data_IF_803460414289
#
_entry.id   IF_803460414289
#
_cell.length_a   1.000
_cell.length_b   1.000
_cell.length_c   1.000
_cell.angle_alpha   90.00
_cell.angle_beta   90.00
_cell.angle_gamma   90.00
#
_symmetry.space_group_name_H-M   'P 1'
#
loop_
_entity.id
_entity.type
_entity.pdbx_description
1 polymer ?
#
# COMPACT_ATOMS: atom_id res chain seq x y z
N UNK A 1 -14.65 -4.47 18.19
CA UNK A 1 -14.41 -3.43 18.46
C UNK A 1 -12.74 -3.32 17.61
N UNK A 2 -13.68 -2.34 15.95
CA UNK A 2 -12.68 -2.38 15.11
C UNK A 2 -11.44 -1.38 15.85
N UNK A 3 -10.32 -1.67 15.73
CA UNK A 3 -9.49 -0.40 16.13
C UNK A 3 -8.90 0.62 14.96
N UNK A 4 -10.34 1.83 14.91
CA UNK A 4 -10.25 2.84 14.26
C UNK A 4 -9.07 3.83 14.09
N UNK A 5 -8.13 3.53 13.36
CA UNK A 5 -7.14 4.29 13.64
C UNK A 5 -7.61 5.57 12.91
N UNK A 6 -7.21 6.75 13.58
CA UNK A 6 -7.62 7.80 12.86
C UNK A 6 -7.07 8.08 11.74
N UNK A 7 -8.10 8.76 10.75
CA UNK A 7 -7.40 9.32 9.89
C UNK A 7 -6.43 10.43 9.83
N UNK A 8 -5.54 10.36 8.90
CA UNK A 8 -4.65 11.49 9.07
C UNK A 8 -5.33 13.21 8.22
N UNK A 9 -4.29 14.21 8.92
CA UNK A 9 -4.96 15.47 8.43
C UNK A 9 -4.23 15.90 6.86
N UNK A 10 -3.44 15.04 6.48
CA UNK A 10 -2.98 14.78 5.20
C UNK A 10 -2.56 14.09 4.61
N UNK A 11 -3.49 13.29 3.10
CA UNK A 11 -3.16 12.40 2.76
C UNK A 11 -3.54 12.43 1.16
N UNK A 12 -3.53 11.52 0.65
CA UNK A 12 -4.27 10.85 -0.94
C UNK A 12 -4.75 9.55 -0.45
N UNK A 13 -5.55 9.72 -1.03
CA UNK A 13 -6.91 8.37 -0.97
C UNK A 13 -7.20 7.70 -2.24
N UNK A 14 -7.42 6.75 -2.56
CA UNK A 14 -7.72 5.86 -3.75
C UNK A 14 -8.36 4.60 -3.24
N UNK A 15 -9.55 4.45 -4.07
CA UNK A 15 -10.18 3.81 -3.82
C UNK A 15 -10.58 2.93 -5.22
N UNK A 16 -11.07 1.86 -5.36
CA UNK A 16 -11.48 0.81 -6.67
C UNK A 16 -12.37 -0.12 -6.02
N UNK A 17 -13.74 0.14 -6.75
CA UNK A 17 -14.90 -0.70 -6.89
C UNK A 17 -14.57 -1.78 -7.73
N UNK A 18 -15.23 -3.05 -7.98
CA UNK A 18 -15.50 -4.09 -8.88
C UNK A 18 -17.03 -3.64 -9.36
N UNK A 19 -17.43 -4.33 -10.36
CA UNK A 19 -18.66 -4.57 -10.65
C UNK A 19 -19.83 -5.35 -10.03
N UNK A 20 -19.52 -5.97 -9.04
CA UNK A 20 -20.29 -6.58 -7.80
C UNK A 20 -20.01 -5.97 -6.53
N UNK A 21 -19.81 -4.29 -6.77
CA UNK A 21 -19.85 -3.75 -5.80
C UNK A 21 -18.70 -3.92 -4.20
N UNK A 22 -18.10 -4.16 -4.42
CA UNK A 22 -16.92 -4.30 -3.91
C UNK A 22 -15.98 -3.46 -3.58
N UNK A 23 -15.22 -3.21 -2.56
CA UNK A 23 -14.52 -1.96 -2.87
C UNK A 23 -12.75 -2.07 -1.75
N UNK A 24 -12.06 -2.17 -2.75
CA UNK A 24 -10.72 -1.70 -1.59
C UNK A 24 -10.20 -0.36 -2.05
N UNK A 25 -9.44 0.10 -0.61
CA UNK A 25 -8.76 1.27 -0.99
C UNK A 25 -7.53 1.17 -0.15
N UNK A 26 -6.88 3.00 -0.23
CA UNK A 26 -5.75 3.23 0.59
C UNK A 26 -5.86 4.48 0.69
N UNK A 27 -4.88 4.79 2.08
CA UNK A 27 -4.85 6.18 2.23
C UNK A 27 -3.34 5.91 2.28
N UNK A 28 -2.59 7.28 1.39
CA UNK A 28 -1.11 6.80 1.31
C UNK A 28 -1.05 8.72 1.97
N UNK A 29 0.22 8.64 2.98
CA UNK A 29 0.71 10.02 3.83
C UNK A 29 1.85 10.46 2.59
N UNK A 30 3.10 9.89 2.19
CA UNK A 30 3.54 9.77 1.21
C UNK A 30 3.49 10.32 -0.30
N UNK A 31 2.25 10.55 -0.24
CA UNK A 31 2.04 10.88 -2.02
C UNK A 31 3.12 10.24 -3.05
N UNK A 32 3.04 8.94 -2.86
CA UNK A 32 3.91 8.43 -4.00
C UNK A 32 2.79 8.11 -4.99
N UNK A 33 3.63 7.43 -6.26
CA UNK A 33 3.20 7.21 -7.61
C UNK A 33 2.59 5.74 -6.90
N UNK A 34 2.06 5.09 -8.42
CA UNK A 34 1.40 4.21 -9.01
C UNK A 34 0.17 2.83 -7.56
N UNK A 35 -0.81 3.85 -7.06
CA UNK A 35 -1.32 3.08 -5.89
C UNK A 35 -2.31 2.08 -6.84
N UNK A 36 -2.64 2.52 -8.18
CA UNK A 36 -3.97 1.54 -9.00
C UNK A 36 -3.25 -0.14 -8.91
N UNK A 37 -1.93 0.09 -8.84
CA UNK A 37 -1.68 -0.73 -9.48
C UNK A 37 -1.15 -1.94 -8.40
N UNK A 38 -1.16 -1.41 -6.98
CA UNK A 38 -0.86 -2.44 -5.93
C UNK A 38 -2.52 -2.33 -5.18
N UNK A 39 -3.52 -1.75 -5.44
CA UNK A 39 -4.96 -2.03 -5.26
C UNK A 39 -5.16 -3.21 -6.19
N UNK A 40 -5.16 -3.19 -7.56
CA UNK A 40 -5.47 -4.37 -8.61
C UNK A 40 -4.56 -5.56 -8.56
N UNK A 41 -3.59 -5.24 -7.82
CA UNK A 41 -2.66 -6.36 -7.29
C UNK A 41 -3.43 -6.92 -6.08
N UNK A 42 -3.88 -5.89 -4.93
CA UNK A 42 -4.47 -7.13 -3.60
C UNK A 42 -5.75 -7.47 -4.15
N UNK A 43 -6.61 -7.19 -5.12
CA UNK A 43 -7.83 -7.59 -5.82
C UNK A 43 -7.76 -8.92 -6.65
N UNK A 44 -6.51 -9.01 -7.00
CA UNK A 44 -5.90 -10.54 -7.64
C UNK A 44 -6.34 -11.54 -6.85
N UNK A 45 -4.95 -11.24 -5.61
CA UNK A 45 -4.77 -12.37 -4.65
C UNK A 45 -5.87 -12.23 -3.84
N UNK A 46 -6.94 -11.30 -3.72
CA UNK A 46 -7.82 -11.58 -2.80
C UNK A 46 -9.36 -13.05 -3.28
N UNK A 47 -9.70 -12.11 -4.62
CA UNK A 47 -10.50 -13.10 -5.52
C UNK A 47 -10.08 -14.17 -6.40
N UNK A 48 -8.48 -14.33 -5.96
CA UNK A 48 -7.75 -15.11 -7.10
C UNK A 48 -8.36 -15.13 -8.39
N UNK A 49 -7.82 -14.06 -8.68
CA UNK A 49 -7.89 -13.25 -9.78
C UNK A 49 -6.89 -14.15 -11.42
N UNK A 50 -6.96 -14.63 -12.67
CA UNK A 50 -5.74 -14.56 -13.41
C UNK A 50 -4.65 -14.20 -13.10
N UNK A 51 -4.85 -12.15 -13.28
CA UNK A 51 -3.91 -11.42 -13.62
C UNK A 51 -4.79 -10.15 -12.66
N UNK A 52 -3.68 -8.91 -12.43
CA UNK A 52 -4.50 -7.52 -11.60
C UNK A 52 -5.62 -6.81 -12.66
N UNK A 53 -6.79 -6.59 -11.98
CA UNK A 53 -7.71 -6.06 -13.33
C UNK A 53 -7.44 -5.08 -13.59
N UNK A 54 -6.53 -4.50 -14.23
CA UNK A 54 -6.21 -2.86 -14.55
C UNK A 54 -6.87 -2.23 -15.82
N UNK A 55 -8.32 -3.04 -16.40
CA UNK A 55 -8.84 -2.09 -16.76
C UNK A 55 -9.93 -1.80 -16.31
N UNK A 56 -9.92 -1.93 -14.71
CA UNK A 56 -11.01 -1.14 -13.62
C UNK A 56 -10.67 0.23 -13.56
N UNK A 57 -9.54 0.88 -13.83
CA UNK A 57 -9.05 2.02 -13.89
C UNK A 57 -9.15 2.79 -15.13
N UNK A 58 -9.62 4.26 -15.47
CA UNK A 58 -9.97 4.53 -13.60
C UNK A 58 -11.98 4.60 -13.56
N UNK A 59 -12.44 4.03 -15.09
CA UNK A 59 -13.91 3.73 -14.54
C UNK A 59 -14.21 3.47 -13.33
N UNK A 60 -13.94 2.46 -12.56
CA UNK A 60 -14.38 1.82 -11.47
C UNK A 60 -13.43 2.97 -10.26
N UNK A 61 -12.95 4.28 -10.50
CA UNK A 61 -12.25 4.50 -9.19
C UNK A 61 -12.67 5.71 -8.56
N UNK A 62 -12.67 6.21 -7.33
CA UNK A 62 -12.51 7.30 -6.40
C UNK A 62 -11.02 7.32 -6.26
N UNK A 63 -10.80 8.78 -6.36
CA UNK A 63 -9.39 9.13 -5.47
C UNK A 63 -9.83 11.18 -4.40
N UNK A 64 -9.39 10.83 -3.51
CA UNK A 64 -9.24 12.25 -2.77
C UNK A 64 -7.78 12.63 -2.42
N UNK A 65 -7.33 14.17 -2.22
CA UNK A 65 -6.58 14.33 -1.90
C UNK A 65 -6.68 15.65 -0.71
N UNK A 66 -6.49 15.63 0.09
CA UNK A 66 -6.09 16.61 1.32
C UNK A 66 -4.82 16.87 1.68
N UNK A 67 -4.77 18.27 1.24
CA UNK A 67 -3.25 18.86 1.89
C UNK A 67 -4.13 20.08 2.25
N UNK A 68 -2.48 21.18 3.15
CA UNK A 68 -2.23 22.03 3.52
C UNK A 68 -2.15 23.21 2.41
N UNK A 69 -3.20 24.04 2.17
CA UNK A 69 -3.00 25.27 0.67
C UNK A 69 -1.58 26.27 1.32
N UNK A 70 -0.46 26.06 0.38
CA UNK A 70 0.43 27.19 0.98
C UNK A 70 0.72 28.67 0.84
N UNK A 71 -0.70 28.69 0.15
CA UNK A 71 -0.48 30.29 0.01
C UNK A 71 -2.03 30.95 1.27
N UNK A 72 -2.95 29.94 1.56
CA UNK A 72 -3.96 30.44 2.59
C UNK A 72 -3.43 29.53 3.67
N UNK A 73 -2.25 28.68 3.74
CA UNK A 73 -2.30 28.02 5.07
C UNK A 73 -3.19 27.39 5.30
N UNK A 74 -4.36 26.95 4.81
CA UNK A 74 -5.98 26.55 4.97
C UNK A 74 -5.84 25.11 4.27
N UNK A 75 -6.31 23.83 5.48
CA UNK A 75 -7.01 22.61 4.84
C UNK A 75 -7.41 22.86 3.56
N UNK A 76 -6.96 21.86 2.75
CA UNK A 76 -7.84 22.02 1.32
C UNK A 76 -8.14 20.46 0.88
N UNK A 77 -9.05 19.93 0.39
CA UNK A 77 -9.57 19.31 -0.16
C UNK A 77 -10.22 18.88 -1.58
N UNK A 78 -9.77 18.30 -2.37
CA UNK A 78 -10.29 17.88 -3.89
C UNK A 78 -10.68 16.38 -3.75
N UNK A 79 -11.95 16.28 -4.23
CA UNK A 79 -12.40 14.40 -4.21
C UNK A 79 -13.26 14.33 -5.50
N UNK A 80 -12.30 13.51 -6.38
CA UNK A 80 -12.70 12.80 -8.16
C UNK A 80 -13.27 11.36 -7.97
N UNK A 81 -14.49 11.31 -8.58
CA UNK A 81 -15.64 10.27 -8.80
C UNK A 81 -15.31 9.96 -9.90
N UNK A 82 -15.69 8.65 -10.40
CA UNK A 82 -15.72 8.23 -12.00
C UNK A 82 -17.30 8.21 -11.74
N UNK A 83 -18.05 8.59 -12.78
CA UNK A 83 -19.47 8.47 -13.06
C UNK A 83 -20.27 6.97 -12.86
N UNK A 84 -19.23 5.62 -13.18
CA UNK A 84 -19.45 4.30 -13.10
C UNK A 84 -20.19 4.27 -11.46
N UNK A 85 -19.08 4.98 -10.25
CA UNK A 85 -19.16 4.46 -9.29
C UNK A 85 -19.73 5.96 -8.13
N UNK A 86 -20.19 6.61 -8.79
CA UNK A 86 -20.80 7.93 -8.50
C UNK A 86 -21.30 7.47 -7.22
N UNK A 87 -22.79 6.68 -7.39
CA UNK A 87 -23.61 6.13 -6.54
C UNK A 87 -23.40 6.09 -5.09
N UNK A 88 -21.81 5.93 -4.87
CA UNK A 88 -21.24 5.34 -3.65
C UNK A 88 -20.15 6.21 -3.26
N UNK A 89 -20.46 7.66 -3.19
CA UNK A 89 -20.23 8.97 -2.71
C UNK A 89 -20.63 8.64 -0.95
N UNK A 90 -21.56 7.96 -0.61
CA UNK A 90 -21.78 8.33 0.72
C UNK A 90 -20.38 7.08 1.77
N UNK A 91 -20.83 5.69 0.75
CA UNK A 91 -20.15 5.04 1.38
C UNK A 91 -18.41 5.60 1.34
N UNK A 92 -17.76 6.23 -0.12
CA UNK A 92 -16.45 7.09 0.32
C UNK A 92 -16.12 7.82 1.38
N UNK A 93 -17.35 8.96 1.84
CA UNK A 93 -17.62 9.58 2.83
C UNK A 93 -17.11 9.11 4.26
N UNK A 94 -17.90 7.88 3.96
CA UNK A 94 -17.36 6.83 5.03
C UNK A 94 -15.82 6.57 5.65
N UNK A 95 -15.25 6.09 4.37
CA UNK A 95 -14.18 5.41 4.18
C UNK A 95 -12.85 6.22 4.63
N UNK A 96 -12.93 7.57 4.09
CA UNK A 96 -12.03 8.50 3.54
C UNK A 96 -12.49 9.41 4.88
N UNK A 97 -13.28 8.92 6.26
CA UNK A 97 -13.74 9.59 7.14
C UNK A 97 -13.81 11.59 7.08
N UNK A 98 -14.71 11.76 6.14
CA UNK A 98 -15.33 13.25 5.83
C UNK A 98 -16.75 12.80 5.73
N UNK A 99 -17.25 14.41 5.94
CA UNK A 99 -18.56 14.42 6.72
C UNK A 99 -19.48 14.56 5.12
N UNK A 100 -19.61 15.51 4.82
CA UNK A 100 -21.00 15.65 3.59
C UNK A 100 -20.26 15.76 2.49
N UNK A 101 -18.84 15.48 2.16
CA UNK A 101 -17.75 16.06 1.17
C UNK A 101 -18.70 15.39 -0.43
N UNK A 102 -18.66 16.52 -0.96
CA UNK A 102 -19.05 16.57 -2.28
C UNK A 102 -17.89 15.74 -3.51
N UNK A 103 -18.04 14.98 -4.07
CA UNK A 103 -17.49 14.48 -4.53
C UNK A 103 -17.69 15.26 -6.23
N UNK A 104 -16.62 15.60 -6.84
CA UNK A 104 -16.49 16.29 -8.52
C UNK A 104 -16.58 14.48 -9.33
N UNK A 105 -17.85 14.97 -10.22
CA UNK A 105 -17.66 13.81 -11.17
C UNK A 105 -16.13 14.06 -12.13
N UNK A 106 -15.40 12.73 -12.48
CA UNK A 106 -14.03 13.34 -13.12
C UNK A 106 -14.97 13.22 -14.62
N UNK A 107 -14.69 14.72 -15.44
CA UNK A 107 -14.74 14.48 -16.60
C UNK A 107 -14.85 13.36 -17.55
N UNK A 108 -15.90 13.03 -18.04
CA UNK A 108 -15.93 11.54 -18.46
C UNK A 108 -14.93 11.57 -20.07
N UNK A 109 -14.14 11.00 -20.21
CA UNK A 109 -13.28 10.56 -21.63
C UNK A 109 -13.54 9.30 -21.97
N UNK A 110 -14.93 9.72 -23.32
CA UNK A 110 -15.08 8.43 -24.37
C UNK A 110 -14.60 7.44 -24.46
N UNK A 111 -12.84 7.23 -24.73
CA UNK A 111 -12.10 6.56 -25.01
C UNK A 111 -11.75 5.57 -23.64
N UNK A 112 -11.92 6.30 -22.30
CA UNK A 112 -11.31 5.45 -21.53
C UNK A 112 -11.93 4.15 -20.77
N UNK A 113 -13.58 4.52 -20.18
CA UNK A 113 -14.42 3.73 -19.57
C UNK A 113 -15.87 4.09 -20.49
N UNK A 114 -15.87 2.74 -21.77
CA UNK A 114 -16.84 2.19 -22.37
C UNK A 114 -17.50 1.01 -21.52
N UNK A 115 -18.55 1.48 -20.76
CA UNK A 115 -19.54 -0.07 -20.16
C UNK A 115 -19.78 -1.26 -20.96
N UNK A 116 -19.65 -1.34 -22.06
CA UNK A 116 -20.03 -2.21 -23.47
C UNK A 116 -18.13 -2.66 -23.53
N UNK A 117 -17.44 -2.33 -23.50
CA UNK A 117 -15.61 -2.85 -23.64
C UNK A 117 -15.52 -3.40 -22.42
N UNK A 118 -15.83 -2.99 -20.33
CA UNK A 118 -16.06 -3.31 -19.89
C UNK A 118 -16.58 -4.84 -19.22
N UNK A 119 -17.92 -4.58 -19.72
CA UNK A 119 -18.65 -6.05 -19.61
C UNK A 119 -17.82 -7.26 -20.85
N UNK A 120 -17.46 -7.22 -21.60
CA UNK A 120 -16.20 -7.72 -22.41
C UNK A 120 -15.30 -8.25 -21.54
N UNK A 121 -14.91 -8.58 -20.29
CA UNK A 121 -14.40 -8.52 -19.53
C UNK A 121 -15.19 -9.77 -18.35
N UNK A 122 -16.61 -9.52 -18.20
CA UNK A 122 -16.76 -10.30 -17.29
C UNK A 122 -16.57 -12.45 -17.51
N UNK A 123 -16.60 -12.90 -18.70
CA UNK A 123 -16.56 -13.93 -18.90
C UNK A 123 -15.05 -14.03 -18.34
N UNK A 124 -13.98 -12.94 -18.61
CA UNK A 124 -11.80 -13.09 -18.00
C UNK A 124 -12.00 -14.03 -16.58
N UNK A 125 -13.20 -12.78 -15.47
CA UNK A 125 -13.38 -12.25 -14.64
C UNK A 125 -14.22 -12.25 -13.62
N UNK A 126 -15.19 -13.17 -13.68
CA UNK A 126 -16.62 -13.61 -13.43
C UNK A 126 -16.43 -13.13 -11.89
N UNK A 127 -15.80 -13.58 -10.96
CA UNK A 127 -15.43 -12.80 -9.46
C UNK A 127 -15.80 -11.51 -9.57
N UNK A 128 -15.26 -10.46 -10.37
CA UNK A 128 -15.50 -9.40 -10.19
C UNK A 128 -16.80 -8.52 -10.54
N UNK A 129 -17.72 -9.49 -10.83
CA UNK A 129 -18.85 -9.59 -11.17
C UNK A 129 -19.69 -9.56 -10.05
N UNK A 130 -19.33 -10.84 -8.92
CA UNK A 130 -20.16 -11.13 -7.58
C UNK A 130 -19.49 -9.88 -6.67
N UNK A 131 -20.85 -10.34 -5.75
CA UNK A 131 -20.72 -9.15 -4.45
C UNK A 131 -20.46 -10.34 -3.12
N UNK A 132 -19.15 -9.76 -2.96
CA UNK A 132 -18.40 -10.54 -1.56
C UNK A 132 -18.25 -9.98 -0.36
N UNK A 133 -19.15 -9.06 -0.37
CA UNK A 133 -19.36 -8.12 1.07
C UNK A 133 -18.02 -7.32 1.49
N UNK A 134 -17.21 -7.18 0.31
CA UNK A 134 -15.82 -6.66 0.61
C UNK A 134 -15.49 -5.18 0.89
N UNK A 135 -15.05 -4.20 1.98
CA UNK A 135 -14.70 -3.13 2.29
C UNK A 135 -13.33 -3.20 3.25
N UNK A 136 -11.82 -3.28 1.95
CA UNK A 136 -10.97 -3.54 2.53
C UNK A 136 -9.97 -2.20 2.43
N UNK A 137 -9.49 -2.00 3.42
CA UNK A 137 -8.16 -0.91 3.20
C UNK A 137 -6.80 -1.55 3.14
N UNK A 138 -6.39 -1.53 2.31
CA UNK A 138 -4.98 -2.19 1.55
C UNK A 138 -3.85 -1.05 1.77
N UNK A 139 -3.36 -1.44 3.38
CA UNK A 139 -2.04 -0.71 3.78
C UNK A 139 -0.90 -0.89 3.07
N UNK A 140 -0.29 -0.47 2.31
CA UNK A 140 1.09 -0.78 2.34
C UNK A 140 2.31 -1.25 3.47
N UNK A 141 2.24 -2.30 3.62
CA UNK A 141 3.59 -2.22 4.80
C UNK A 141 4.60 -1.32 4.55
N UNK A 142 5.03 -0.27 5.31
CA UNK A 142 5.94 0.41 5.64
C UNK A 142 7.23 -0.64 5.19
N UNK A 143 7.93 0.37 4.78
CA UNK A 143 9.28 -0.31 4.29
C UNK A 143 10.01 -0.62 6.10
N UNK A 144 9.87 -1.49 6.87
CA UNK A 144 10.92 -1.66 7.80
C UNK A 144 11.84 -0.83 8.00
N UNK A 145 12.59 -0.20 8.36
CA UNK A 145 13.24 0.84 8.71
C UNK A 145 14.14 -0.35 9.98
N UNK A 146 14.60 -1.38 8.96
CA UNK A 146 16.10 -2.07 9.59
C UNK A 146 17.10 -0.97 10.13
N UNK A 147 16.25 -1.04 11.77
CA UNK A 147 17.45 -0.83 12.44
C UNK A 147 18.53 -1.52 12.51
N UNK A 148 19.77 -1.38 11.84
CA UNK A 148 21.22 -1.65 11.94
C UNK A 148 21.57 -2.07 13.63
N UNK A 149 20.96 -3.06 13.60
CA UNK A 149 21.40 -3.84 15.31
C UNK A 149 22.22 -3.91 15.10
N UNK A 150 23.45 -4.00 14.92
CA UNK A 150 24.80 -4.86 14.97
C UNK A 150 25.04 -5.40 16.11
N UNK A 151 24.78 -6.95 15.92
CA UNK A 151 24.78 -8.03 16.64
C UNK A 151 26.19 -7.98 16.83
N UNK A 152 26.23 -7.48 18.74
CA UNK A 152 27.13 -7.64 19.31
C UNK A 152 27.52 -9.12 19.83
N UNK A 153 27.99 -10.04 19.33
CA UNK A 153 28.55 -10.91 19.67
C UNK A 153 28.99 -11.47 21.08
N UNK A 154 28.29 -12.13 22.02
CA UNK A 154 28.68 -12.08 22.98
C UNK A 154 30.50 -12.96 23.44
N UNK A 155 31.32 -12.10 23.93
CA UNK A 155 32.84 -12.50 24.75
C UNK A 155 32.40 -13.75 25.36
N UNK A 156 33.58 -14.37 24.51
CA UNK A 156 33.86 -15.80 25.23
C UNK A 156 34.59 -16.05 26.63
N UNK A 157 33.71 -16.17 27.52
CA UNK A 157 34.37 -16.35 28.68
C UNK A 157 35.62 -17.24 29.11
N UNK A 158 36.93 -17.24 29.04
CA UNK A 158 37.86 -17.63 28.74
C UNK A 158 37.89 -18.33 30.45
N UNK A 159 37.52 -19.77 30.72
CA UNK A 159 38.06 -20.24 31.92
C UNK A 159 39.21 -20.78 32.11
N UNK A 160 40.38 -20.39 32.69
CA UNK A 160 41.80 -20.89 33.15
C UNK A 160 41.53 -22.14 34.13
N UNK A 161 42.49 -23.03 33.39
CA UNK A 161 43.07 -23.87 34.56
C UNK A 161 44.04 -24.57 33.84
N UNK A 162 45.60 -23.96 34.18
CA UNK A 162 46.63 -24.64 34.59
C UNK A 162 47.31 -26.13 34.67
N UNK A 163 48.76 -25.95 33.72
CA UNK A 163 49.22 -27.13 34.23
C UNK A 163 50.59 -27.53 33.61
N UNK A 164 51.74 -26.50 33.83
CA UNK A 164 53.15 -27.21 33.28
C UNK A 164 53.49 -27.31 32.37
N UNK A 165 54.98 -26.53 32.20
CA UNK A 165 56.13 -27.00 32.06
C UNK A 165 56.96 -26.95 30.89
N UNK A 166 57.71 -25.92 30.89
CA UNK A 166 59.17 -25.69 29.62
C UNK A 166 60.37 -26.51 30.18
N UNK A 167 61.09 -27.44 29.16
CA UNK A 167 62.44 -26.10 28.85
C UNK A 167 62.71 -26.85 27.48
N UNK A 168 64.03 -25.74 27.20
CA UNK A 168 64.67 -26.28 25.76
C UNK A 168 64.37 -26.52 24.49
N UNK A 169 64.55 -26.12 23.56
CA UNK A 169 66.12 -25.76 23.22
C UNK A 169 65.98 -25.43 21.67
N UNK A 170 66.82 -23.90 20.81
CA UNK A 170 67.33 -23.94 19.70
C UNK A 170 68.17 -22.91 19.43
N UNK A 171 69.30 -22.57 19.44
CA UNK A 171 70.05 -21.32 18.83
C UNK A 171 70.00 -21.15 17.50
N UNK A 172 70.05 -19.82 17.01
CA UNK A 172 71.01 -19.37 16.28
C UNK A 172 70.07 -20.01 14.64
N UNK A 173 70.66 -19.09 13.80
CA UNK A 173 71.03 -17.64 13.52
C UNK A 173 70.92 -16.67 11.83
N UNK A 174 70.87 -16.13 11.69
CA UNK A 174 71.50 -15.43 10.08
C UNK A 174 70.16 -15.40 8.82
N UNK A 175 69.66 -14.37 8.56
CA UNK A 175 70.33 -13.62 7.54
C UNK A 175 69.97 -13.73 6.16
N UNK A 176 69.94 -13.17 5.59
CA UNK A 176 69.20 -11.32 4.85
C UNK A 176 68.89 -11.78 3.88
N UNK A 177 68.22 -10.49 3.27
CA UNK A 177 67.42 -9.91 2.12
C UNK A 177 66.42 -11.02 1.44
#
# INVERSE_FOLDING_TARGET
MLDETPLPQLFKGIAIFTPGEDLVYSIDFNKQSHWHLHLCASLQEILGLPEPPHFLVPGYTATIDRWIDPQTNQLRMSAEINWLVQHHQALLNAVFGTENLMWQVAPWEEESCDPAVLETYRNQFPQLWQNHDLILRIDRPEPLLYSDTEEVLPERVTNQNSGRSSPQEHLRAMEKL
#
